data_IF_456465865524
#
_entry.id   IF_456465865524
#
_cell.length_a   1.000
_cell.length_b   1.000
_cell.length_c   1.000
_cell.angle_alpha   90.00
_cell.angle_beta   90.00
_cell.angle_gamma   90.00
#
_symmetry.space_group_name_H-M   'P 1'
#
loop_
_entity.id
_entity.type
_entity.pdbx_description
1 polymer ?
#
# COMPACT_ATOMS: atom_id res chain seq x y z
N UNK A 1 71.21 21.44 17.96
CA UNK A 1 70.08 21.90 18.15
C UNK A 1 69.85 21.56 16.51
N UNK A 2 68.38 20.62 16.88
CA UNK A 2 67.97 20.20 15.48
C UNK A 2 67.10 20.74 15.67
N UNK A 3 66.62 21.23 14.50
CA UNK A 3 65.37 22.35 13.85
C UNK A 3 64.27 20.83 13.29
N UNK A 4 63.44 20.80 14.25
CA UNK A 4 61.85 19.67 13.52
C UNK A 4 61.36 20.59 12.61
N UNK A 5 61.47 20.12 11.44
CA UNK A 5 60.25 20.77 10.24
C UNK A 5 59.01 19.96 10.70
N UNK A 6 58.22 20.25 10.89
CA UNK A 6 56.93 19.92 11.06
C UNK A 6 55.91 19.98 9.36
N UNK A 7 55.41 18.90 8.93
CA UNK A 7 54.76 18.70 7.41
C UNK A 7 53.50 18.44 8.08
N UNK A 8 52.51 19.35 7.76
CA UNK A 8 51.13 19.54 8.33
C UNK A 8 50.68 18.31 6.89
N UNK A 9 50.25 17.33 6.97
CA UNK A 9 49.44 16.77 5.93
C UNK A 9 48.11 17.02 5.79
N UNK A 10 47.71 17.97 4.89
CA UNK A 10 46.31 18.56 5.09
C UNK A 10 45.80 16.69 4.03
N UNK A 11 44.49 16.24 4.93
CA UNK A 11 44.00 14.95 4.58
C UNK A 11 42.72 16.09 3.90
N UNK A 12 42.70 15.93 2.32
CA UNK A 12 41.45 16.23 1.46
C UNK A 12 40.31 14.85 1.90
N UNK A 13 39.91 15.46 2.67
CA UNK A 13 38.59 14.38 3.27
C UNK A 13 37.91 14.48 1.54
N UNK A 14 37.60 13.59 0.76
CA UNK A 14 37.12 13.39 -0.45
C UNK A 14 35.63 12.99 0.15
N UNK A 15 34.64 13.94 0.41
CA UNK A 15 32.91 13.96 -0.14
C UNK A 15 32.72 13.20 -0.96
N UNK A 16 32.90 11.53 -0.83
CA UNK A 16 31.76 11.22 -1.86
C UNK A 16 30.63 11.26 -1.63
N UNK A 17 29.58 12.06 -2.73
CA UNK A 17 28.07 11.81 -2.45
C UNK A 17 27.85 10.43 -2.27
N UNK A 18 26.67 10.12 -0.92
CA UNK A 18 26.24 9.21 -0.72
C UNK A 18 25.28 8.92 -1.72
N UNK A 19 25.19 8.36 -2.75
CA UNK A 19 24.21 8.25 -3.80
C UNK A 19 22.87 7.59 -3.17
N UNK A 20 22.59 8.26 -2.88
CA UNK A 20 20.80 7.79 -2.12
C UNK A 20 20.52 7.16 -3.11
N UNK A 21 19.67 5.56 -2.53
CA UNK A 21 19.19 4.56 -2.93
C UNK A 21 18.20 5.46 -4.13
N UNK A 22 17.58 4.70 -5.25
CA UNK A 22 16.90 5.12 -6.20
C UNK A 22 15.96 4.83 -5.57
N UNK A 23 14.62 5.87 -5.42
CA UNK A 23 13.68 4.98 -5.10
C UNK A 23 12.41 4.28 -5.79
N UNK A 24 11.60 3.58 -5.51
CA UNK A 24 10.76 2.50 -6.91
C UNK A 24 10.61 3.18 -7.48
N UNK A 25 9.65 4.42 -7.19
CA UNK A 25 9.01 5.14 -8.34
C UNK A 25 9.20 6.57 -7.32
N UNK A 26 8.70 8.08 -8.57
CA UNK A 26 8.86 9.25 -7.89
C UNK A 26 7.51 9.14 -6.84
N UNK A 27 7.62 9.41 -5.83
CA UNK A 27 6.92 9.72 -4.65
C UNK A 27 6.51 8.58 -3.51
N UNK A 28 7.33 7.17 -4.55
CA UNK A 28 7.72 6.38 -3.24
C UNK A 28 8.31 6.55 -1.65
N UNK A 29 7.97 6.28 -0.61
CA UNK A 29 8.05 6.49 0.71
C UNK A 29 7.82 5.60 1.64
N UNK A 30 8.35 6.10 2.99
CA UNK A 30 8.45 4.52 4.08
C UNK A 30 9.21 3.48 3.76
N UNK A 31 9.34 2.59 4.84
CA UNK A 31 10.75 1.58 5.05
C UNK A 31 10.52 1.11 3.41
N UNK A 32 9.38 0.68 2.41
CA UNK A 32 9.44 -0.12 1.36
C UNK A 32 9.95 1.04 0.41
N UNK A 33 10.46 1.83 0.38
CA UNK A 33 10.98 3.24 -0.89
C UNK A 33 11.87 3.05 -1.44
N UNK A 34 12.84 1.64 -1.75
CA UNK A 34 13.76 1.36 -2.36
C UNK A 34 13.62 -0.02 -3.02
N UNK A 35 12.56 -0.37 -2.65
CA UNK A 35 11.68 -1.72 -3.67
C UNK A 35 12.25 -1.60 -5.02
N UNK A 36 13.13 -2.34 -5.85
CA UNK A 36 13.70 -2.49 -7.10
C UNK A 36 12.32 -2.92 -8.27
N UNK A 37 11.51 -3.24 -7.38
CA UNK A 37 10.57 -4.42 -8.32
C UNK A 37 11.05 -5.06 -9.99
N UNK A 38 10.75 -5.52 -11.19
CA UNK A 38 11.24 -6.33 -12.23
C UNK A 38 12.28 -4.96 -12.77
N UNK A 39 13.02 -4.24 -12.19
CA UNK A 39 14.27 -3.17 -12.99
C UNK A 39 15.52 -4.20 -13.22
N UNK A 40 15.79 -4.22 -14.19
CA UNK A 40 17.15 -5.19 -14.51
C UNK A 40 16.23 -6.80 -15.23
N UNK A 41 15.12 -6.71 -15.67
CA UNK A 41 14.44 -8.16 -15.25
C UNK A 41 14.01 -8.26 -17.35
N UNK A 42 12.71 -9.11 -17.43
CA UNK A 42 11.88 -8.89 -18.72
C UNK A 42 10.71 -8.28 -18.29
N UNK A 43 10.13 -7.63 -19.26
CA UNK A 43 8.54 -6.93 -19.28
C UNK A 43 7.66 -8.75 -19.60
N UNK A 44 6.38 -8.67 -18.93
CA UNK A 44 5.43 -9.26 -18.73
C UNK A 44 4.28 -9.14 -18.96
N UNK A 45 3.58 -9.64 -20.71
CA UNK A 45 2.06 -9.11 -20.72
C UNK A 45 1.16 -10.06 -20.45
N UNK A 46 0.14 -9.50 -19.16
CA UNK A 46 -1.24 -10.06 -18.88
C UNK A 46 -1.96 -9.99 -20.34
N UNK A 47 -2.56 -10.99 -20.98
CA UNK A 47 -3.54 -10.98 -22.36
C UNK A 47 -4.56 -11.34 -21.84
N UNK A 48 -4.86 -12.00 -21.00
CA UNK A 48 -5.98 -12.59 -21.06
C UNK A 48 -6.72 -12.49 -19.76
N UNK A 49 -7.74 -12.97 -19.11
CA UNK A 49 -8.62 -12.58 -17.27
C UNK A 49 -8.63 -13.99 -17.38
N UNK A 50 -8.18 -15.08 -17.86
CA UNK A 50 -7.96 -16.18 -16.89
C UNK A 50 -7.58 -16.84 -15.70
N UNK A 51 -7.86 -17.80 -15.07
CA UNK A 51 -7.02 -18.01 -13.98
C UNK A 51 -5.53 -18.22 -14.05
N UNK A 52 -5.49 -18.96 -15.21
CA UNK A 52 -4.44 -19.73 -15.46
C UNK A 52 -4.00 -19.91 -16.78
N UNK A 53 -2.90 -20.49 -17.28
CA UNK A 53 -1.97 -20.57 -18.46
C UNK A 53 -1.05 -19.67 -19.26
N UNK A 54 -0.57 -19.38 -19.98
CA UNK A 54 -0.08 -18.68 -20.94
C UNK A 54 -0.82 -17.18 -20.97
N UNK A 55 0.12 -16.24 -20.15
CA UNK A 55 -0.66 -15.04 -20.67
C UNK A 55 -1.70 -14.45 -19.28
N UNK A 56 -2.06 -15.09 -18.61
CA UNK A 56 -2.71 -15.22 -17.18
C UNK A 56 -2.14 -13.93 -16.33
N UNK A 57 -2.66 -13.99 -15.32
CA UNK A 57 -1.72 -12.64 -14.44
C UNK A 57 -1.35 -14.25 -13.23
N UNK A 58 -1.72 -15.04 -13.23
CA UNK A 58 -1.24 -15.66 -12.29
C UNK A 58 0.29 -16.46 -13.04
N UNK A 59 0.26 -16.55 -14.68
CA UNK A 59 1.72 -16.73 -15.15
C UNK A 59 2.38 -15.70 -15.01
N UNK A 60 2.11 -14.62 -14.90
CA UNK A 60 2.86 -13.49 -15.17
C UNK A 60 3.71 -13.44 -13.99
N UNK A 61 2.93 -13.21 -12.77
CA UNK A 61 3.60 -13.11 -11.33
C UNK A 61 4.49 -14.37 -10.98
N UNK A 62 4.31 -15.62 -11.32
CA UNK A 62 4.77 -16.92 -10.88
C UNK A 62 6.54 -16.80 -10.74
N UNK A 63 6.92 -16.26 -11.91
CA UNK A 63 8.58 -15.90 -11.71
C UNK A 63 9.11 -15.06 -11.34
N UNK A 64 10.76 -14.34 -11.17
CA UNK A 64 11.16 -13.32 -10.68
C UNK A 64 11.31 -12.05 -11.58
N UNK A 65 11.44 -11.26 -11.33
CA UNK A 65 12.15 -10.64 -12.62
C UNK A 65 11.35 -9.95 -13.64
N UNK A 66 10.53 -9.24 -13.24
CA UNK A 66 9.23 -9.37 -14.56
C UNK A 66 8.86 -7.96 -13.45
N UNK A 67 8.90 -7.19 -15.06
CA UNK A 67 7.67 -5.72 -14.99
C UNK A 67 6.48 -6.44 -15.66
N UNK A 68 4.85 -6.68 -15.10
CA UNK A 68 4.06 -6.95 -15.10
C UNK A 68 3.41 -6.16 -15.48
N UNK A 69 2.81 -5.76 -17.25
CA UNK A 69 2.03 -5.22 -18.19
C UNK A 69 0.46 -6.23 -18.12
N UNK A 70 -0.34 -4.90 -18.32
CA UNK A 70 -2.13 -5.69 -18.43
C UNK A 70 -2.56 -5.15 -19.77
N UNK A 71 -2.34 -5.75 -21.09
CA UNK A 71 -3.36 -5.42 -22.09
C UNK A 71 -4.62 -5.93 -22.00
N UNK A 72 -5.37 -6.19 -21.48
CA UNK A 72 -6.79 -6.08 -20.66
C UNK A 72 -6.90 -5.71 -19.68
N UNK A 73 -8.03 -5.01 -19.48
CA UNK A 73 -8.84 -4.68 -18.57
C UNK A 73 -10.03 -5.76 -18.09
N UNK A 74 -10.56 -5.55 -16.48
CA UNK A 74 -11.49 -6.37 -15.91
C UNK A 74 -11.49 -7.28 -14.85
N UNK A 75 -12.15 -8.29 -14.71
CA UNK A 75 -11.91 -8.70 -13.21
C UNK A 75 -11.37 -10.22 -13.64
N UNK A 76 -10.63 -10.68 -13.35
CA UNK A 76 -9.24 -12.06 -13.65
C UNK A 76 -10.13 -12.88 -11.82
N UNK A 77 -10.94 -14.11 -12.28
CA UNK A 77 -11.83 -14.34 -10.95
C UNK A 77 -10.20 -15.61 -11.30
N UNK A 78 -10.05 -15.94 -9.87
CA UNK A 78 -9.17 -16.77 -8.73
C UNK A 78 -9.81 -17.89 -8.28
N UNK A 79 -9.66 -19.01 -8.31
CA UNK A 79 -10.21 -19.91 -7.37
C UNK A 79 -9.15 -20.63 -6.49
N UNK A 80 -7.61 -20.54 -6.75
CA UNK A 80 -6.83 -20.70 -6.04
C UNK A 80 -5.91 -19.84 -5.58
N UNK A 81 -5.45 -19.27 -4.11
CA UNK A 81 -4.39 -18.29 -3.97
C UNK A 81 -2.90 -18.29 -4.94
N UNK A 82 -2.91 -16.61 -5.34
CA UNK A 82 -1.56 -17.17 -6.33
C UNK A 82 -0.68 -16.52 -5.30
N UNK A 83 0.55 -17.25 -5.73
CA UNK A 83 1.91 -17.36 -4.50
C UNK A 83 2.46 -15.91 -5.85
N UNK A 84 3.28 -14.64 -5.62
CA UNK A 84 3.59 -13.77 -5.99
C UNK A 84 5.16 -13.75 -5.92
N UNK A 85 6.11 -14.01 -7.06
CA UNK A 85 7.35 -14.24 -6.85
C UNK A 85 8.09 -12.68 -6.45
N UNK A 86 9.60 -13.32 -6.81
CA UNK A 86 10.53 -12.22 -5.82
C UNK A 86 10.54 -11.06 -7.51
N UNK A 87 11.07 -9.81 -7.13
CA UNK A 87 12.07 -8.84 -7.86
C UNK A 87 10.78 -8.62 -8.92
N UNK A 88 9.77 -7.90 -8.74
CA UNK A 88 8.61 -7.91 -9.48
C UNK A 88 7.91 -6.61 -9.79
N UNK A 89 7.57 -5.98 -10.50
CA UNK A 89 6.52 -5.08 -11.10
C UNK A 89 4.99 -4.96 -11.10
N UNK A 90 3.89 -5.21 -10.18
CA UNK A 90 2.57 -5.31 -11.14
C UNK A 90 1.97 -3.86 -11.21
N UNK A 91 2.22 -3.85 -12.77
CA UNK A 91 2.35 -2.23 -12.73
C UNK A 91 0.71 -2.15 -13.31
N UNK A 92 -0.72 -2.09 -12.67
CA UNK A 92 -1.75 -1.87 -12.80
C UNK A 92 -2.48 -0.95 -13.30
N UNK A 93 -2.01 0.21 -13.86
CA UNK A 93 -1.96 1.53 -14.22
C UNK A 93 -1.80 1.04 -15.81
N UNK A 94 -1.29 0.38 -15.75
CA UNK A 94 -1.55 -0.07 -17.87
C UNK A 94 -2.51 -0.97 -18.00
N UNK A 95 -3.38 -1.59 -17.32
CA UNK A 95 -5.02 -1.99 -17.70
C UNK A 95 -6.13 -0.89 -18.16
N UNK A 96 -5.86 -1.35 -19.34
CA UNK A 96 -7.25 -0.22 -20.38
C UNK A 96 -8.50 -0.70 -19.84
N UNK A 97 -9.42 0.41 -20.15
CA UNK A 97 -10.78 -0.08 -19.95
C UNK A 97 -11.09 1.05 -18.34
N UNK A 98 -11.37 0.23 -17.10
CA UNK A 98 -11.41 0.57 -15.96
C UNK A 98 -10.63 -0.03 -15.07
N UNK A 99 -9.24 -0.45 -15.49
CA UNK A 99 -8.14 -1.09 -14.78
C UNK A 99 -8.33 -2.72 -14.58
N UNK A 100 -7.80 -3.25 -13.55
CA UNK A 100 -7.65 -4.59 -13.71
C UNK A 100 -8.22 -4.86 -11.86
N UNK A 101 -8.95 -6.16 -11.67
CA UNK A 101 -9.35 -6.59 -10.54
C UNK A 101 -8.95 -7.75 -10.69
N UNK A 102 -8.49 -8.57 -9.27
CA UNK A 102 -7.89 -9.81 -8.91
C UNK A 102 -9.28 -9.91 -8.02
N UNK A 103 -10.09 -11.12 -8.60
CA UNK A 103 -11.24 -11.42 -7.38
C UNK A 103 -11.32 -12.98 -7.47
N UNK A 104 -11.18 -14.02 -5.48
CA UNK A 104 -10.83 -14.56 -5.34
C UNK A 104 -9.78 -14.69 -4.13
N UNK A 105 -9.70 -15.79 -4.21
CA UNK A 105 -8.77 -16.47 -2.50
C UNK A 105 -7.89 -15.50 -2.34
N UNK A 106 -6.89 -14.85 -2.97
CA UNK A 106 -5.87 -13.72 -2.44
C UNK A 106 -4.89 -14.66 -2.91
N UNK A 107 -3.73 -13.35 -2.48
CA UNK A 107 -2.44 -13.31 -3.52
C UNK A 107 -1.31 -13.40 -2.43
N UNK A 108 -0.67 -14.11 -2.19
CA UNK A 108 0.57 -14.31 -1.16
C UNK A 108 2.02 -13.85 -1.53
N UNK A 109 2.55 -12.66 -0.76
CA UNK A 109 4.06 -11.95 -1.03
C UNK A 109 4.70 -12.82 -0.36
N UNK A 110 4.20 -13.52 0.55
CA UNK A 110 5.04 -14.50 1.42
C UNK A 110 6.43 -14.98 0.07
N UNK A 111 7.45 -15.47 1.03
CA UNK A 111 8.83 -15.04 0.22
C UNK A 111 9.57 -14.57 -0.84
N UNK A 112 8.64 -13.31 -1.42
CA UNK A 112 8.84 -12.00 -2.09
C UNK A 112 10.06 -11.24 -1.57
N UNK A 113 10.57 -10.40 -2.10
CA UNK A 113 11.34 -9.31 -2.02
C UNK A 113 11.03 -8.24 -3.36
N UNK A 114 11.56 -7.32 -3.04
CA UNK A 114 11.52 -6.16 -4.37
C UNK A 114 10.58 -5.57 -4.56
N UNK A 115 8.98 -6.03 -4.16
CA UNK A 115 7.57 -6.34 -5.01
C UNK A 115 7.27 -4.66 -4.85
N UNK A 116 7.27 -4.27 -6.46
CA UNK A 116 6.61 -2.90 -6.40
C UNK A 116 4.90 -3.47 -6.67
N UNK A 117 3.84 -2.54 -6.30
CA UNK A 117 2.46 -3.41 -6.70
C UNK A 117 1.47 -2.12 -6.61
N UNK A 118 1.14 -1.64 -8.02
CA UNK A 118 0.45 -0.48 -8.11
C UNK A 118 -0.67 -0.29 -9.04
N UNK A 119 -1.75 0.52 -8.56
CA UNK A 119 -3.20 0.54 -9.38
C UNK A 119 -3.86 -0.74 -9.72
N UNK A 120 -3.83 -1.99 -8.27
CA UNK A 120 -4.36 -3.46 -8.76
C UNK A 120 -5.73 -2.70 -7.93
N UNK A 121 -6.81 -3.88 -7.87
CA UNK A 121 -7.92 -3.84 -7.23
C UNK A 121 -7.49 -5.67 -6.72
N UNK A 122 -7.64 -6.23 -5.81
CA UNK A 122 -7.48 -7.06 -4.76
C UNK A 122 -8.37 -7.62 -3.46
N UNK A 123 -9.70 -8.49 -4.26
CA UNK A 123 -10.94 -8.78 -3.92
C UNK A 123 -11.06 -10.15 -3.16
N UNK A 124 -10.89 -10.63 -2.31
CA UNK A 124 -10.87 -12.23 -1.97
C UNK A 124 -12.29 -12.46 -2.01
N UNK A 125 -13.04 -11.66 -1.20
CA UNK A 125 -15.19 -12.60 -1.53
C UNK A 125 -15.28 -13.51 -0.58
N UNK A 126 -16.46 -14.14 -0.36
CA UNK A 126 -16.73 -15.11 0.24
C UNK A 126 -16.69 -16.34 -0.39
N UNK A 127 -16.17 -16.45 -1.31
CA UNK A 127 -15.31 -17.59 -2.40
C UNK A 127 -13.75 -17.91 -2.07
N UNK A 128 -12.88 -17.24 -1.19
CA UNK A 128 -11.99 -17.46 -0.68
C UNK A 128 -12.34 -18.60 0.26
N UNK A 129 -10.82 -18.69 0.26
CA UNK A 129 -10.43 -19.98 1.91
C UNK A 129 -10.70 -19.00 3.12
N UNK A 130 -11.69 -19.85 3.89
CA UNK A 130 -11.71 -19.32 5.53
C UNK A 130 -10.53 -19.52 6.42
N UNK A 131 -10.20 -18.59 7.04
CA UNK A 131 -9.13 -17.83 8.03
C UNK A 131 -8.03 -17.66 7.24
N UNK A 132 -8.20 -17.14 5.97
CA UNK A 132 -7.10 -16.80 5.47
C UNK A 132 -7.51 -15.32 4.41
N UNK A 133 -5.99 -14.70 4.43
CA UNK A 133 -6.38 -13.05 4.20
C UNK A 133 -6.07 -12.89 2.79
N UNK A 134 -6.71 -11.91 2.38
CA UNK A 134 -6.84 -11.33 0.89
C UNK A 134 -5.66 -10.82 0.23
N UNK A 135 -4.62 -10.40 1.42
CA UNK A 135 -2.90 -10.28 0.94
C UNK A 135 -2.29 -10.83 2.39
N UNK A 136 -1.45 -11.70 1.82
CA UNK A 136 -0.51 -12.18 3.12
C UNK A 136 1.18 -11.92 2.50
N UNK A 137 1.60 -11.37 3.51
CA UNK A 137 3.01 -11.29 4.06
C UNK A 137 3.50 -12.16 5.03
N UNK A 138 4.63 -13.10 4.86
CA UNK A 138 4.80 -14.19 6.30
C UNK A 138 6.54 -13.89 6.35
N UNK A 139 6.93 -13.54 5.15
CA UNK A 139 8.42 -13.75 4.88
C UNK A 139 9.05 -12.71 3.74
N UNK A 140 9.84 -12.15 3.60
CA UNK A 140 10.15 -11.44 2.53
C UNK A 140 11.17 -10.09 2.99
N UNK A 141 11.45 -9.14 1.96
CA UNK A 141 11.50 -8.04 2.36
C UNK A 141 11.41 -7.15 1.70
N UNK A 142 11.53 -5.84 1.38
CA UNK A 142 11.73 -4.52 1.04
C UNK A 142 10.19 -4.39 -0.29
N UNK A 143 9.48 -4.06 -0.06
CA UNK A 143 8.41 -3.98 -0.82
C UNK A 143 7.20 -3.25 -0.96
N UNK A 144 6.15 -2.41 -2.08
CA UNK A 144 5.83 -1.44 -1.37
C UNK A 144 4.25 -1.46 -2.82
N UNK A 145 3.58 -1.17 -1.56
CA UNK A 145 2.02 -1.22 -2.53
C UNK A 145 1.36 0.49 -2.30
N UNK A 146 0.96 0.88 -3.66
CA UNK A 146 0.65 2.31 -3.24
C UNK A 146 -0.46 2.30 -4.18
N UNK A 147 -1.48 2.74 -3.74
CA UNK A 147 -2.93 2.65 -5.15
C UNK A 147 -3.37 1.48 -4.84
N UNK A 148 -3.11 0.85 -4.00
CA UNK A 148 -4.05 -0.32 -4.12
C UNK A 148 -5.58 -0.33 -3.78
N UNK A 149 -6.48 -1.32 -3.97
CA UNK A 149 -8.04 -1.54 -3.02
C UNK A 149 -7.25 -2.86 -2.99
N UNK A 150 -7.69 -2.98 -1.31
CA UNK A 150 -7.86 -4.65 -0.73
C UNK A 150 -9.45 -4.56 0.12
N UNK A 151 -10.40 -5.68 -0.52
CA UNK A 151 -11.44 -6.05 0.27
C UNK A 151 -11.51 -7.36 0.14
N UNK A 152 -12.38 -7.49 1.35
CA UNK A 152 -13.48 -8.78 1.45
C UNK A 152 -12.76 -10.10 2.51
N UNK A 153 -11.68 -9.93 2.68
CA UNK A 153 -10.41 -10.70 3.46
C UNK A 153 -11.40 -11.71 4.39
N UNK A 154 -11.16 -13.14 4.52
CA UNK A 154 -11.62 -13.25 5.28
C UNK A 154 -11.30 -14.24 6.11
N UNK A 155 -10.18 -13.72 6.91
CA UNK A 155 -9.28 -13.15 8.35
C UNK A 155 -8.91 -12.02 8.22
N UNK A 156 -7.73 -11.61 7.94
CA UNK A 156 -7.19 -10.27 7.38
C UNK A 156 -7.61 -9.63 5.95
N UNK A 157 -8.16 -8.60 5.93
CA UNK A 157 -7.98 -7.62 4.15
C UNK A 157 -6.87 -7.77 3.61
N UNK A 158 -5.34 -7.84 4.49
CA UNK A 158 -4.28 -7.19 4.36
C UNK A 158 -3.16 -7.65 5.08
N UNK A 159 -2.49 -8.06 5.69
CA UNK A 159 -1.90 -8.46 6.61
C UNK A 159 -0.04 -8.87 6.72
N UNK A 160 0.54 -8.22 6.95
CA UNK A 160 1.87 -8.00 7.21
C UNK A 160 2.27 -9.02 8.62
N UNK A 161 2.58 -10.28 8.66
CA UNK A 161 3.25 -11.08 9.94
C UNK A 161 4.02 -11.98 9.97
N UNK A 162 5.52 -11.75 10.57
CA UNK A 162 6.70 -12.72 10.47
C UNK A 162 7.93 -11.64 9.89
N UNK A 163 9.05 -12.68 9.60
CA UNK A 163 9.71 -12.13 9.12
C UNK A 163 10.25 -11.50 7.61
N UNK A 164 9.28 -10.33 8.43
CA UNK A 164 8.88 -9.36 7.02
C UNK A 164 10.14 -8.14 7.20
N UNK A 165 10.82 -7.57 6.30
CA UNK A 165 11.64 -6.08 6.34
C UNK A 165 11.41 -5.22 5.21
N UNK A 166 11.32 -4.07 5.70
CA UNK A 166 11.10 -2.96 4.79
C UNK A 166 9.83 -2.82 4.33
N UNK A 167 8.46 -2.52 4.50
CA UNK A 167 7.48 -2.87 3.71
C UNK A 167 6.36 -1.23 3.68
N UNK A 168 6.18 -0.82 2.78
CA UNK A 168 5.11 0.47 2.66
C UNK A 168 3.65 -0.09 2.04
N UNK A 169 2.94 0.69 2.64
CA UNK A 169 1.85 0.60 2.15
C UNK A 169 1.62 1.95 2.24
N UNK A 170 1.04 2.58 1.09
CA UNK A 170 0.84 4.12 0.98
C UNK A 170 -0.60 4.06 0.01
N UNK A 171 -1.25 4.80 0.12
CA UNK A 171 -2.03 5.53 -0.77
C UNK A 171 -3.37 4.63 -0.82
N UNK A 172 -3.75 3.56 0.12
CA UNK A 172 -4.44 2.14 -0.68
C UNK A 172 -5.50 2.28 0.66
N UNK A 173 -6.48 1.20 0.35
CA UNK A 173 -7.76 1.36 0.55
C UNK A 173 -7.74 -0.22 1.06
N UNK A 174 -8.31 -0.90 2.46
CA UNK A 174 -8.10 -1.68 3.27
C UNK A 174 -9.30 -1.80 3.96
N UNK A 175 -10.67 -2.64 3.39
CA UNK A 175 -11.91 -2.09 3.83
C UNK A 175 -12.78 -3.56 3.51
N UNK A 176 -13.88 -3.58 4.36
CA UNK A 176 -14.78 -4.92 4.30
C UNK A 176 -14.36 -6.06 4.66
N UNK A 177 -13.54 -6.09 5.27
CA UNK A 177 -12.93 -7.67 5.49
C UNK A 177 -14.23 -8.48 5.94
N UNK A 178 -14.69 -9.56 5.75
CA UNK A 178 -15.65 -10.04 5.63
C UNK A 178 -16.38 -10.96 7.48
N UNK A 179 -17.42 -10.97 8.00
CA UNK A 179 -17.13 -11.55 8.98
C UNK A 179 -17.91 -13.06 9.05
N UNK A 180 -17.27 -13.54 10.40
CA UNK A 180 -17.39 -13.43 11.62
C UNK A 180 -16.09 -12.63 11.49
N UNK A 181 -14.89 -13.04 10.73
CA UNK A 181 -13.88 -12.10 11.48
C UNK A 181 -13.10 -11.29 10.39
N UNK A 182 -13.98 -10.15 10.29
CA UNK A 182 -14.19 -8.87 9.82
C UNK A 182 -12.58 -8.10 10.33
N UNK A 183 -11.50 -8.21 9.58
CA UNK A 183 -10.44 -7.50 10.25
C UNK A 183 -9.63 -7.07 9.04
N UNK A 184 -8.92 -5.81 9.52
CA UNK A 184 -8.14 -5.22 8.33
C UNK A 184 -6.97 -5.47 8.03
N UNK A 185 -6.22 -5.38 8.88
CA UNK A 185 -4.76 -6.44 8.86
C UNK A 185 -3.95 -6.93 10.44
N UNK A 186 -3.37 -7.37 10.54
CA UNK A 186 -1.80 -7.37 11.18
C UNK A 186 -0.61 -6.77 10.53
N UNK A 187 0.21 -6.09 11.12
CA UNK A 187 1.38 -5.15 10.87
C UNK A 187 1.88 -5.23 11.82
N UNK A 188 2.81 -6.72 11.55
CA UNK A 188 3.87 -7.22 13.05
C UNK A 188 4.95 -7.37 12.02
N UNK A 189 6.07 -6.43 12.23
CA UNK A 189 7.97 -6.83 11.74
C UNK A 189 8.68 -5.78 13.11
N UNK A 190 9.65 -6.48 13.14
CA UNK A 190 10.37 -5.67 13.69
C UNK A 190 11.71 -5.02 12.77
N UNK A 191 11.14 -5.10 11.78
CA UNK A 191 12.27 -4.83 11.01
C UNK A 191 11.10 -3.59 9.71
N UNK A 192 10.36 -2.89 10.21
CA UNK A 192 9.65 -1.40 9.65
C UNK A 192 8.19 -1.87 8.73
N UNK A 193 7.84 -1.36 8.94
CA UNK A 193 6.28 -0.88 8.06
C UNK A 193 5.92 0.34 8.36
N UNK A 194 5.91 0.91 6.87
CA UNK A 194 5.25 2.40 6.70
C UNK A 194 3.92 2.38 6.56
N UNK A 195 2.76 2.69 7.22
CA UNK A 195 1.62 3.14 6.48
C UNK A 195 1.07 4.35 6.51
N UNK A 196 1.21 4.85 5.02
CA UNK A 196 0.75 6.26 4.75
C UNK A 196 -0.41 6.99 4.33
N UNK A 197 -1.28 8.01 4.39
CA UNK A 197 -2.51 7.83 3.97
C UNK A 197 -3.24 6.57 3.14
N UNK A 198 -3.52 5.65 3.98
CA UNK A 198 -4.46 4.85 3.66
C UNK A 198 -6.05 5.04 4.38
N UNK A 199 -6.98 4.58 3.16
CA UNK A 199 -8.32 4.01 4.25
C UNK A 199 -8.19 2.64 4.98
N UNK A 200 -8.60 2.94 6.23
CA UNK A 200 -9.09 1.85 6.78
C UNK A 200 -10.82 1.80 6.92
N UNK A 201 -11.27 0.73 6.49
CA UNK A 201 -13.22 0.98 6.61
C UNK A 201 -13.82 -0.01 6.52
N UNK A 202 -14.53 -0.06 7.29
CA UNK A 202 -15.70 -1.03 7.46
C UNK A 202 -15.65 -2.68 7.88
N UNK A 203 -14.27 -2.30 8.81
CA UNK A 203 -13.89 -3.70 9.33
C UNK A 203 -13.94 -3.79 10.76
N UNK A 204 -14.59 -4.97 11.70
CA UNK A 204 -14.82 -5.04 12.50
C UNK A 204 -13.61 -4.68 13.52
N UNK A 205 -12.14 -5.37 13.23
CA UNK A 205 -11.03 -5.02 14.02
C UNK A 205 -9.65 -5.07 13.52
N UNK A 206 -8.66 -4.55 14.13
CA UNK A 206 -7.40 -4.85 13.38
C UNK A 206 -7.53 -3.53 12.54
N UNK A 207 -7.46 -2.58 13.04
CA UNK A 207 -7.27 -1.59 11.86
C UNK A 207 -6.16 -0.46 11.53
N UNK A 208 -4.85 -0.70 12.03
CA UNK A 208 -4.23 -2.35 12.47
C UNK A 208 -4.11 -2.83 13.57
N UNK A 209 -3.94 -3.77 13.74
CA UNK A 209 -3.29 -4.38 14.53
C UNK A 209 -1.53 -4.24 14.68
N UNK A 210 -1.22 -3.64 15.52
CA UNK A 210 0.33 -3.17 15.35
C UNK A 210 1.10 -3.91 16.40
N UNK A 211 2.03 -4.30 15.77
CA UNK A 211 3.42 -5.35 16.70
C UNK A 211 5.02 -4.70 16.24
N UNK A 212 5.68 -4.79 17.03
CA UNK A 212 7.08 -4.07 16.56
C UNK A 212 7.38 -2.41 16.01
N UNK A 213 7.79 -2.55 14.52
CA UNK A 213 8.48 -0.91 14.07
C UNK A 213 7.65 -0.89 13.36
N UNK A 214 6.78 0.08 13.45
CA UNK A 214 5.24 0.78 12.75
C UNK A 214 5.53 2.51 12.79
N UNK A 215 5.12 2.67 11.56
CA UNK A 215 5.29 3.75 10.99
C UNK A 215 3.79 4.86 9.97
N UNK A 216 3.06 4.89 11.18
CA UNK A 216 1.44 5.10 10.88
C UNK A 216 1.11 6.76 10.73
N UNK A 217 1.11 6.94 9.70
CA UNK A 217 0.95 8.39 9.76
C UNK A 217 -0.23 9.27 8.20
N UNK A 218 -1.14 10.14 8.59
CA UNK A 218 -1.67 10.56 7.80
C UNK A 218 -2.67 9.57 6.95
N UNK A 219 -3.50 8.34 7.68
CA UNK A 219 -4.11 7.72 8.05
C UNK A 219 -5.72 8.03 8.09
N UNK A 220 -6.64 7.51 7.16
CA UNK A 220 -7.95 7.52 7.68
C UNK A 220 -8.44 5.86 7.99
N UNK A 221 -9.44 6.60 9.39
CA UNK A 221 -10.06 4.93 9.81
C UNK A 221 -11.25 5.37 10.10
N UNK A 222 -12.13 4.36 9.38
CA UNK A 222 -13.70 4.85 9.33
C UNK A 222 -14.35 3.46 9.93
N UNK A 223 -15.07 3.94 10.42
CA UNK A 223 -16.67 2.77 10.84
C UNK A 223 -15.99 1.25 11.17
N UNK A 224 -15.04 1.74 12.45
CA UNK A 224 -14.75 0.36 12.91
C UNK A 224 -15.53 -0.39 13.95
N UNK A 225 -15.97 -1.70 13.87
CA UNK A 225 -16.75 -2.47 15.30
C UNK A 225 -15.78 -2.42 16.23
N UNK A 226 -16.20 -3.16 17.21
CA UNK A 226 -15.96 -3.74 18.72
C UNK A 226 -14.50 -4.09 18.64
N UNK A 227 -13.44 -4.33 17.79
CA UNK A 227 -11.82 -4.12 17.87
C UNK A 227 -11.57 -2.85 17.72
N UNK A 228 -12.04 -1.83 17.38
CA UNK A 228 -11.12 -0.85 17.48
C UNK A 228 -10.74 -0.13 16.33
N UNK A 229 -10.70 0.94 16.17
CA UNK A 229 -9.84 1.52 14.83
C UNK A 229 -8.23 1.13 15.09
N UNK A 230 -7.46 1.18 16.04
CA UNK A 230 -6.08 0.65 16.10
C UNK A 230 -5.51 0.36 17.34
N UNK A 231 -5.75 -1.30 17.32
CA UNK A 231 -5.18 -1.94 18.51
C UNK A 231 -3.99 -2.31 18.52
N UNK A 232 -2.93 -1.13 19.51
CA UNK A 232 -1.61 -0.98 20.02
C UNK A 232 -1.43 -1.85 20.85
N UNK A 233 -1.71 -3.51 20.78
CA UNK A 233 -0.79 -3.95 22.01
C UNK A 233 -1.59 -5.95 21.77
N UNK A 234 -1.75 -6.06 22.90
CA UNK A 234 -2.53 -7.80 23.39
C UNK A 234 -1.41 -8.08 22.75
N UNK A 235 -0.12 -8.10 23.60
CA UNK A 235 1.40 -9.40 23.20
C UNK A 235 2.09 -8.93 24.41
N UNK A 236 3.17 -9.84 24.99
CA UNK A 236 4.48 -9.48 25.68
C UNK A 236 5.80 -9.09 24.34
N UNK A 237 5.58 -9.01 23.47
CA UNK A 237 6.33 -8.24 22.67
C UNK A 237 6.20 -7.00 22.42
N UNK A 238 7.47 -6.24 22.42
CA UNK A 238 8.20 -4.68 22.43
C UNK A 238 7.54 -4.38 20.91
N UNK A 239 6.91 -3.28 21.08
CA UNK A 239 6.19 -2.42 19.78
C UNK A 239 6.31 -0.77 20.10
N UNK A 240 7.49 -0.36 18.42
CA UNK A 240 7.71 1.09 18.62
C UNK A 240 7.15 1.80 17.44
N UNK A 241 6.43 2.85 18.08
CA UNK A 241 5.14 2.85 16.67
C UNK A 241 5.08 5.09 16.80
N UNK A 242 5.31 5.36 15.15
CA UNK A 242 5.17 6.76 15.34
C UNK A 242 3.70 6.60 14.52
N UNK A 243 2.61 7.45 15.21
CA UNK A 243 1.38 7.61 15.03
C UNK A 243 0.84 9.23 15.04
N UNK A 244 0.92 9.43 13.57
CA UNK A 244 0.87 11.02 13.67
C UNK A 244 0.00 11.50 12.64
N UNK A 245 -0.44 12.55 12.91
CA UNK A 245 -1.73 13.03 11.54
C UNK A 245 -2.87 12.09 11.09
N UNK A 246 -3.26 11.28 11.86
CA UNK A 246 -4.30 10.43 11.36
C UNK A 246 -5.52 11.13 11.84
N UNK A 247 -6.58 10.69 10.88
CA UNK A 247 -8.45 11.22 11.58
C UNK A 247 -8.88 10.04 11.96
N UNK A 248 -9.55 9.84 12.77
CA UNK A 248 -10.54 8.34 13.47
C UNK A 248 -11.92 9.18 13.20
N UNK A 249 -12.69 9.00 12.43
CA UNK A 249 -14.21 8.89 12.32
C UNK A 249 -15.08 7.56 12.84
N UNK A 250 -15.74 7.91 13.54
CA UNK A 250 -16.59 7.10 14.07
C UNK A 250 -17.85 6.43 13.07
N UNK A 251 -18.03 5.69 12.74
CA UNK A 251 -19.70 5.49 11.92
C UNK A 251 -20.77 4.22 12.78
N UNK A 252 -21.28 4.09 11.43
CA UNK A 252 -22.83 3.40 12.30
C UNK A 252 -22.32 2.01 13.53
N UNK A 253 -21.08 0.90 12.67
CA UNK A 253 -20.78 -0.12 13.75
C UNK A 253 -19.61 0.16 14.87
N UNK A 254 -19.42 1.68 14.44
CA UNK A 254 -18.55 1.91 15.91
C UNK A 254 -19.00 1.74 17.13
N UNK A 255 -18.37 1.19 17.84
CA UNK A 255 -19.14 0.60 19.46
C UNK A 255 -18.36 1.02 20.20
N UNK A 256 -16.47 1.27 20.49
CA UNK A 256 -15.67 1.41 21.11
C UNK A 256 -14.79 2.22 20.25
N UNK A 257 -14.05 2.94 21.11
CA UNK A 257 -12.75 3.75 21.11
C UNK A 257 -11.65 4.14 20.07
N UNK A 258 -11.16 4.87 19.49
CA UNK A 258 -10.20 4.72 18.51
C UNK A 258 -9.24 3.77 18.57
N UNK A 259 -8.67 3.91 19.64
CA UNK A 259 -7.28 3.21 20.31
C UNK A 259 -8.02 2.19 21.36
N UNK A 260 -7.18 0.74 21.33
CA UNK A 260 -7.78 -0.66 22.16
C UNK A 260 -6.79 -1.39 22.29
N UNK A 261 -6.59 -2.06 23.73
CA UNK A 261 -5.63 -3.17 23.75
C UNK A 261 -4.14 -2.51 24.16
N UNK A 262 -3.62 -1.45 24.46
CA UNK A 262 -2.57 -0.58 24.69
C UNK A 262 -2.00 -1.24 25.92
N UNK A 263 -0.75 -1.43 25.99
CA UNK A 263 -0.03 -1.40 27.07
C UNK A 263 1.21 -0.81 27.37
N UNK A 264 1.89 -1.37 28.12
CA UNK A 264 3.52 -0.67 28.76
C UNK A 264 4.36 -1.27 27.77
N UNK A 265 4.37 -2.20 27.02
CA UNK A 265 5.07 -2.83 25.96
C UNK A 265 4.91 -2.18 24.14
N UNK A 266 3.65 -1.60 24.62
CA UNK A 266 3.84 -0.46 23.30
C UNK A 266 4.12 0.90 23.18
N UNK A 267 5.20 0.98 22.76
CA UNK A 267 5.86 2.46 22.63
C UNK A 267 5.41 3.31 22.03
N UNK A 268 4.56 4.43 22.05
CA UNK A 268 3.98 5.41 20.49
C UNK A 268 4.36 6.43 20.90
N UNK A 269 5.10 6.56 20.00
CA UNK A 269 5.09 8.72 19.74
C UNK A 269 3.76 9.20 19.20
N UNK A 270 2.77 9.47 19.58
CA UNK A 270 1.82 10.04 19.07
C UNK A 270 1.57 11.96 18.73
N UNK A 271 0.93 12.42 17.59
CA UNK A 271 1.07 13.88 17.93
C UNK A 271 -0.27 13.95 17.07
N UNK A 272 -0.86 15.08 16.82
CA UNK A 272 -2.18 15.50 15.99
C UNK A 272 -3.01 14.71 15.33
N UNK A 273 -3.16 13.49 16.61
CA UNK A 273 -4.27 12.87 15.97
C UNK A 273 -5.75 13.33 16.27
N UNK A 274 -6.29 13.24 15.60
CA UNK A 274 -7.94 13.67 15.45
C UNK A 274 -8.88 12.19 15.68
N UNK A 275 -9.74 12.71 16.61
CA UNK A 275 -10.79 12.13 16.66
C UNK A 275 -12.51 12.68 16.45
N UNK A 276 -13.37 12.06 15.39
CA UNK A 276 -14.78 12.31 15.15
C UNK A 276 -15.68 11.18 15.70
N UNK A 277 -16.41 11.71 16.74
CA UNK A 277 -16.91 10.21 17.41
C UNK A 277 -18.48 10.34 17.06
N UNK A 278 -19.06 11.64 16.93
CA UNK A 278 -20.28 11.79 17.25
C UNK A 278 -21.06 11.46 16.07
N UNK A 279 -20.80 11.08 14.99
CA UNK A 279 -21.45 10.72 14.10
C UNK A 279 -22.76 11.66 13.47
N UNK A 280 -22.47 12.90 13.27
CA UNK A 280 -23.50 13.82 13.43
C UNK A 280 -23.61 14.54 11.49
N UNK A 281 -22.81 13.97 10.41
CA UNK A 281 -22.41 14.04 9.82
C UNK A 281 -21.74 15.33 8.90
N UNK A 282 -20.71 15.65 10.06
CA UNK A 282 -19.90 16.42 9.58
C UNK A 282 -18.61 16.50 10.23
N UNK A 283 -16.97 16.72 9.49
CA UNK A 283 -15.91 16.70 9.58
C UNK A 283 -15.48 17.47 10.91
N UNK A 284 -15.67 17.34 12.12
CA UNK A 284 -16.02 18.05 13.04
C UNK A 284 -15.08 17.49 14.43
N UNK A 285 -14.47 16.52 14.27
CA UNK A 285 -13.12 15.80 14.81
C UNK A 285 -12.31 16.98 15.44
N UNK A 286 -12.17 16.37 16.89
CA UNK A 286 -10.28 17.23 18.00
C UNK A 286 -9.68 16.58 17.64
N UNK A 287 -8.11 16.99 17.96
CA UNK A 287 -7.40 16.77 18.46
C UNK A 287 -7.58 15.75 19.96
N UNK A 288 -7.06 14.07 19.95
CA UNK A 288 -6.90 13.54 20.82
C UNK A 288 -6.15 14.00 21.96
N UNK A 289 -6.34 14.00 23.20
CA UNK A 289 -4.93 14.42 24.52
C UNK A 289 -3.95 13.58 24.55
N UNK A 290 -2.70 14.38 24.46
CA UNK A 290 -1.19 13.19 24.44
C UNK A 290 -1.21 12.59 25.55
N UNK A 291 -1.79 11.32 26.40
CA UNK A 291 -1.73 10.86 27.15
C UNK A 291 -2.32 9.29 27.04
N UNK A 292 -1.94 8.25 27.89
CA UNK A 292 -2.20 7.29 28.05
C UNK A 292 -3.43 6.77 27.97
N UNK A 293 -4.24 7.75 28.63
CA UNK A 293 -5.80 7.29 28.77
C UNK A 293 -6.59 7.67 27.21
N UNK A 294 -6.16 8.66 26.67
CA UNK A 294 -6.49 8.89 25.32
C UNK A 294 -6.07 7.76 24.53
N UNK A 295 -4.91 6.74 24.58
CA UNK A 295 -4.44 6.18 23.64
C UNK A 295 -4.32 4.36 24.12
N UNK A 296 -5.52 3.78 24.76
CA UNK A 296 -5.41 2.98 25.52
C UNK A 296 -4.64 2.33 26.40
N UNK A 297 -3.65 2.93 27.65
CA UNK A 297 -2.81 2.55 27.70
C UNK A 297 -1.46 1.98 27.38
N UNK A 298 -1.74 2.76 26.16
CA UNK A 298 0.14 2.63 25.42
C UNK A 298 0.78 3.58 26.19
N UNK A 299 2.40 3.08 26.02
CA UNK A 299 3.82 3.84 26.97
C UNK A 299 3.79 5.23 25.90
N UNK A 300 3.44 6.16 26.27
CA UNK A 300 3.96 7.58 25.07
C UNK A 300 5.13 7.90 25.64
N UNK A 301 5.73 7.84 24.16
CA UNK A 301 6.99 8.49 24.33
C UNK A 301 7.31 10.24 23.81
N UNK A 302 8.09 10.13 24.61
CA UNK A 302 8.54 11.78 24.12
C UNK A 302 9.24 12.25 22.75
N UNK A 303 9.39 11.69 22.40
CA UNK A 303 10.54 11.72 21.48
C UNK A 303 10.28 10.73 19.78
N UNK A 304 10.14 11.75 18.97
CA UNK A 304 9.45 10.83 17.72
C UNK A 304 10.71 9.64 17.06
N UNK A 305 10.36 7.98 16.92
CA UNK A 305 11.37 7.44 16.31
C UNK A 305 12.09 7.99 14.76
N UNK A 306 13.11 7.73 14.94
CA UNK A 306 13.65 7.99 13.59
C UNK A 306 13.71 6.91 12.21
N UNK A 307 12.16 7.22 12.00
CA UNK A 307 11.60 6.27 10.95
C UNK A 307 12.09 6.92 9.48
N UNK A 308 11.82 6.39 8.37
CA UNK A 308 11.84 6.99 6.71
C UNK A 308 10.05 7.08 6.67
N UNK A 309 9.87 8.58 7.44
CA UNK A 309 8.48 9.40 7.46
C UNK A 309 8.24 9.53 5.96
N UNK A 310 7.11 10.35 5.95
CA UNK A 310 6.75 10.95 4.59
C UNK A 310 7.32 11.93 4.12
N UNK A 311 7.41 12.54 3.28
CA UNK A 311 8.29 13.53 2.76
C UNK A 311 7.54 15.08 3.24
N UNK A 312 6.46 14.67 3.17
CA UNK A 312 5.11 15.91 3.26
C UNK A 312 4.22 15.09 4.05
N UNK A 313 4.35 15.67 5.58
CA UNK A 313 3.23 15.67 6.36
C UNK A 313 2.52 16.31 6.37
N UNK A 314 0.87 15.71 6.27
CA UNK A 314 -0.17 16.70 6.34
C UNK A 314 -0.92 17.19 7.42
N UNK A 315 -1.70 17.99 7.55
CA UNK A 315 -2.69 18.07 8.92
C UNK A 315 -3.29 16.74 8.89
N UNK A 316 -4.38 16.72 9.94
CA UNK A 316 -5.32 15.12 9.69
C UNK A 316 -6.03 15.85 9.18
N UNK A 317 -7.05 16.82 9.19
CA UNK A 317 -7.96 16.93 8.32
C UNK A 317 -7.67 17.26 7.00
N UNK A 318 -6.40 18.25 6.90
CA UNK A 318 -5.86 17.85 4.97
C UNK A 318 -5.99 16.42 4.75
N UNK A 319 -5.43 15.55 5.52
CA UNK A 319 -5.32 14.21 5.64
C UNK A 319 -6.30 13.45 4.92
N UNK A 320 -7.75 13.79 5.46
CA UNK A 320 -8.86 13.01 5.04
C UNK A 320 -9.08 13.99 3.41
N UNK A 321 -8.93 15.13 3.11
CA UNK A 321 -9.06 15.94 1.72
C UNK A 321 -8.30 14.79 0.93
N UNK A 322 -7.28 14.50 1.10
CA UNK A 322 -6.08 13.57 0.25
C UNK A 322 -6.54 12.37 0.33
N UNK A 323 -7.11 11.86 1.43
CA UNK A 323 -7.43 10.27 1.00
C UNK A 323 -8.30 9.70 0.53
N UNK A 324 -9.79 11.14 0.55
CA UNK A 324 -11.00 10.81 -0.28
C UNK A 324 -11.09 11.03 -2.04
N UNK A 325 -10.14 11.94 -1.77
CA UNK A 325 -9.31 11.94 -3.42
C UNK A 325 -8.50 11.21 -3.74
N UNK A 326 -7.84 10.39 -3.57
CA UNK A 326 -6.49 9.78 -3.78
C UNK A 326 -6.45 8.30 -3.86
N UNK A 327 -6.94 7.88 -2.73
CA UNK A 327 -6.70 6.42 -2.14
C UNK A 327 -7.78 5.51 -2.81
N UNK A 328 -6.76 4.42 -2.79
CA UNK A 328 -7.66 3.09 -3.64
C UNK A 328 -6.75 3.10 -5.23
N UNK A 329 -7.00 2.25 -5.97
CA UNK A 329 -7.17 1.85 -6.96
C UNK A 329 -8.10 2.76 -8.15
N UNK A 330 -7.17 3.94 -8.26
CA UNK A 330 -8.30 5.33 -8.58
C UNK A 330 -7.93 5.85 -10.17
N UNK A 331 -6.69 5.06 -10.59
CA UNK A 331 -6.66 5.08 -12.38
C UNK A 331 -6.65 4.12 -13.35
N UNK A 332 -7.35 3.80 -13.79
CA UNK A 332 -8.27 5.56 -14.69
C UNK A 332 -9.31 6.06 -13.91
N UNK A 333 -10.00 5.40 -12.92
CA UNK A 333 -10.53 5.30 -11.84
C UNK A 333 -11.23 4.64 -10.76
N UNK A 334 -11.95 4.96 -9.82
CA UNK A 334 -12.49 4.04 -8.76
C UNK A 334 -13.46 3.08 -9.28
N UNK A 335 -13.78 1.94 -8.98
CA UNK A 335 -14.48 1.26 -9.53
C UNK A 335 -15.78 1.32 -8.60
N UNK A 336 -16.79 0.74 -8.87
CA UNK A 336 -18.39 1.17 -8.03
C UNK A 336 -18.03 0.82 -6.30
N UNK A 337 -16.91 0.12 -6.19
CA UNK A 337 -17.19 -0.53 -5.06
C UNK A 337 -15.92 0.61 -3.87
N UNK A 338 -15.14 0.85 -4.74
CA UNK A 338 -14.31 2.24 -3.72
C UNK A 338 -15.02 3.21 -4.10
N UNK A 339 -15.58 3.30 -4.80
CA UNK A 339 -16.51 5.34 -4.39
C UNK A 339 -17.47 4.84 -3.82
N UNK A 340 -18.34 3.50 -3.46
CA UNK A 340 -18.76 3.55 -2.47
C UNK A 340 -18.52 3.93 -0.96
N UNK A 341 -17.27 2.77 -0.82
CA UNK A 341 -16.25 3.34 0.04
C UNK A 341 -16.45 4.50 0.89
N UNK A 342 -15.47 5.28 -0.25
CA UNK A 342 -15.40 7.12 -0.38
C UNK A 342 -16.25 7.78 -0.17
N UNK A 343 -17.36 7.66 -0.52
CA UNK A 343 -19.14 7.96 -0.37
C UNK A 343 -19.27 7.95 0.92
N UNK A 344 -19.26 6.53 1.25
CA UNK A 344 -19.82 5.94 3.00
C UNK A 344 -18.69 7.12 4.14
N UNK A 345 -17.55 7.47 3.96
CA UNK A 345 -16.55 8.46 4.94
C UNK A 345 -17.25 9.48 4.28
N UNK A 346 -17.73 10.31 3.74
CA UNK A 346 -18.16 11.38 3.09
C UNK A 346 -19.24 11.56 3.78
N UNK A 347 -19.86 10.66 4.16
CA UNK A 347 -21.19 10.25 5.36
C UNK A 347 -21.01 11.17 6.51
N UNK A 348 -19.72 10.94 7.03
CA UNK A 348 -18.75 11.89 8.48
C UNK A 348 -19.62 10.98 9.21
N UNK A 349 -20.07 9.76 9.22
CA UNK A 349 -20.53 9.06 10.12
C UNK A 349 -21.87 8.29 10.55
N UNK A 350 -22.17 8.26 9.18
CA UNK A 350 -23.55 8.35 8.89
C UNK A 350 -24.06 6.87 8.19
N UNK A 351 -23.30 6.92 7.58
CA UNK A 351 -23.27 5.16 7.01
C UNK A 351 -22.13 4.39 6.91
N UNK A 352 -22.27 3.26 6.65
CA UNK A 352 -21.19 2.12 6.77
C UNK A 352 -21.78 1.49 7.34
N UNK A 353 -21.20 0.13 7.22
CA UNK A 353 -21.80 -1.67 7.40
C UNK A 353 -20.55 -2.48 7.62
N UNK A 354 -20.67 -3.14 8.74
CA UNK A 354 -19.83 -4.79 8.39
C UNK A 354 -20.70 -5.95 7.94
N UNK A 355 -19.67 -6.22 6.67
CA UNK A 355 -20.73 -7.09 6.00
C UNK A 355 -20.02 -8.57 6.69
N UNK A 356 -21.28 -9.35 5.88
CA UNK A 356 -20.92 -10.68 6.21
C UNK A 356 -20.25 -11.43 4.56
N UNK A 357 -20.59 -11.22 3.30
CA UNK A 357 -21.38 -11.04 2.00
C UNK A 357 -20.93 -9.89 0.75
N UNK A 358 -20.11 -9.86 0.29
CA UNK A 358 -20.30 -8.98 -0.94
C UNK A 358 -20.86 -9.11 -1.56
N UNK A 359 -21.40 -7.83 -2.52
CA UNK A 359 -21.96 -7.68 -3.57
C UNK A 359 -20.82 -7.75 -4.63
N UNK A 360 -20.74 -9.22 -5.26
CA UNK A 360 -20.00 -9.44 -6.67
C UNK A 360 -20.89 -9.09 -7.60
N UNK A 361 -22.02 -8.62 -7.93
CA UNK A 361 -21.99 -8.03 -8.79
C UNK A 361 -21.98 -6.64 -9.16
N UNK A 362 -21.33 -6.15 -8.17
CA UNK A 362 -20.64 -4.88 -8.45
C UNK A 362 -19.26 -4.23 -9.19
N UNK A 363 -18.48 -6.00 -9.39
CA UNK A 363 -17.30 -6.02 -9.80
C UNK A 363 -17.15 -5.62 -11.26
N UNK A 364 -16.34 -4.83 -11.47
CA UNK A 364 -16.00 -4.21 -12.95
C UNK A 364 -15.65 -5.14 -14.00
N UNK A 365 -15.84 -5.40 -14.62
CA UNK A 365 -16.02 -6.20 -15.84
C UNK A 365 -15.96 -5.24 -17.24
N UNK A 366 -15.70 -4.27 -17.16
CA UNK A 366 -15.56 -3.24 -18.64
C UNK A 366 -14.39 -3.32 -19.13
N UNK A 367 -13.95 -4.73 -20.19
CA UNK A 367 -13.06 -4.41 -20.91
C UNK A 367 -12.18 -3.51 -22.03
N UNK A 368 -10.94 -2.89 -22.08
CA UNK A 368 -10.21 -1.86 -22.64
C UNK A 368 -9.43 -2.42 -23.93
N UNK A 369 -9.32 -1.80 -25.12
CA UNK A 369 -7.96 -1.94 -25.73
C UNK A 369 -6.90 -1.16 -25.16
N UNK A 370 -5.68 -2.46 -24.90
CA UNK A 370 -4.68 -2.17 -24.62
C UNK A 370 -4.21 -0.61 -25.87
N UNK A 371 -3.43 0.09 -26.03
CA UNK A 371 -2.59 1.30 -27.22
C UNK A 371 -1.66 -0.08 -27.42
N UNK A 372 -1.66 0.45 -29.26
CA UNK A 372 -0.39 -0.17 -30.29
C UNK A 372 0.74 -0.43 -29.43
N UNK A 373 1.36 -1.30 -29.13
CA UNK A 373 2.69 -1.53 -28.80
C UNK A 373 3.55 -2.94 -30.27
N UNK A 374 4.11 -2.26 -31.16
CA UNK A 374 4.41 -3.20 -32.11
C UNK A 374 5.51 -4.28 -31.54
N UNK A 375 6.71 -3.85 -31.02
CA UNK A 375 7.58 -5.19 -30.48
C UNK A 375 7.51 -5.56 -28.96
N UNK A 376 6.30 -4.78 -28.52
CA UNK A 376 5.75 -6.19 -27.39
C UNK A 376 6.73 -5.54 -26.10
N UNK A 377 7.69 -4.43 -25.84
CA UNK A 377 8.04 -4.40 -24.80
C UNK A 377 7.28 -3.68 -23.57
N UNK A 378 6.11 -3.50 -24.13
CA UNK A 378 5.23 -3.17 -22.65
C UNK A 378 5.09 -1.29 -23.09
N UNK A 379 5.47 -0.50 -23.52
CA UNK A 379 5.26 0.93 -24.24
C UNK A 379 4.97 1.38 -25.30
N UNK A 380 3.64 2.23 -25.13
CA UNK A 380 3.24 2.42 -26.72
C UNK A 380 3.93 3.12 -27.72
N UNK A 381 3.66 2.80 -28.78
CA UNK A 381 4.14 2.99 -30.26
C UNK A 381 4.61 4.78 -30.29
N UNK A 382 3.26 5.22 -29.65
CA UNK A 382 3.16 6.63 -29.71
C UNK A 382 3.87 7.27 -28.49
N UNK A 383 4.09 6.84 -27.45
CA UNK A 383 4.72 7.33 -26.50
C UNK A 383 5.99 7.17 -26.67
N UNK A 384 6.83 6.33 -27.19
CA UNK A 384 7.91 5.86 -28.24
C UNK A 384 8.29 6.96 -28.70
N UNK A 385 7.62 7.33 -29.65
CA UNK A 385 7.78 8.03 -31.10
C UNK A 385 8.21 9.43 -29.84
N UNK A 386 7.51 10.03 -29.60
CA UNK A 386 7.08 11.17 -28.53
C UNK A 386 8.56 11.42 -27.36
N UNK A 387 9.27 10.69 -27.16
CA UNK A 387 10.21 10.10 -26.42
C UNK A 387 11.34 9.95 -27.01
N UNK A 388 11.60 9.47 -28.38
CA UNK A 388 13.00 9.69 -28.95
C UNK A 388 13.60 7.95 -29.15
N UNK A 389 12.37 7.02 -28.43
CA UNK A 389 12.70 5.47 -28.49
C UNK A 389 12.18 4.97 -29.82
N UNK A 390 12.49 3.76 -30.56
CA UNK A 390 12.23 2.82 -31.29
C UNK A 390 11.18 1.60 -31.26
N UNK A 391 9.92 2.13 -31.92
CA UNK A 391 8.78 1.09 -31.58
C UNK A 391 9.00 -0.26 -32.26
N UNK A 392 10.67 -0.83 -32.70
CA UNK A 392 10.74 -1.80 -33.26
C UNK A 392 11.97 -2.26 -32.79
N UNK A 393 12.27 -1.93 -31.78
CA UNK A 393 13.72 -2.39 -30.86
C UNK A 393 12.69 -2.39 -29.66
N UNK A 394 12.13 -3.81 -28.82
CA UNK A 394 11.64 -3.98 -28.01
C UNK A 394 12.93 -4.46 -26.61
N UNK A 395 14.55 -4.32 -27.26
CA UNK A 395 15.73 -4.03 -25.97
C UNK A 395 15.45 -3.00 -25.24
N UNK A 396 15.26 -1.73 -26.27
CA UNK A 396 15.20 -0.63 -25.38
C UNK A 396 14.20 -0.20 -24.24
N UNK A 397 13.02 -0.91 -24.06
CA UNK A 397 12.52 -0.68 -22.42
C UNK A 397 13.04 -0.69 -21.47
N UNK A 398 13.98 -2.06 -21.68
CA UNK A 398 14.73 -2.71 -20.54
C UNK A 398 16.12 -1.69 -20.10
N UNK A 399 16.64 -0.31 -20.87
CA UNK A 399 17.37 0.35 -21.49
C UNK A 399 17.05 1.43 -20.00
N UNK A 400 18.46 1.31 -19.25
CA UNK A 400 18.67 2.41 -18.13
C UNK A 400 18.86 3.80 -18.36
N UNK A 401 17.44 4.71 -18.39
CA UNK A 401 17.39 6.38 -18.70
C UNK A 401 18.86 6.63 -17.72
N UNK A 402 18.84 8.57 -18.02
CA UNK A 402 19.65 8.85 -17.34
C UNK A 402 19.01 9.15 -16.18
N UNK A 403 17.65 8.99 -15.76
CA UNK A 403 16.76 9.18 -14.16
C UNK A 403 16.91 7.98 -13.43
N UNK A 404 17.86 7.04 -14.21
CA UNK A 404 18.08 5.82 -13.25
C UNK A 404 16.95 4.74 -13.32
N UNK A 405 15.85 4.84 -13.64
CA UNK A 405 14.67 4.13 -14.20
C UNK A 405 14.98 3.84 -15.48
N UNK A 406 14.70 2.37 -16.16
CA UNK A 406 14.22 1.51 -17.07
C UNK A 406 13.51 2.84 -18.33
N UNK A 407 13.21 3.01 -19.05
CA UNK A 407 12.55 3.20 -20.38
C UNK A 407 11.12 2.88 -19.87
N UNK A 408 10.73 1.93 -19.64
CA UNK A 408 9.05 1.13 -19.02
C UNK A 408 8.82 1.86 -18.15
N UNK A 409 10.02 2.18 -16.79
CA UNK A 409 9.63 2.35 -15.58
C UNK A 409 8.84 4.24 -15.74
N UNK A 410 9.68 4.84 -16.71
CA UNK A 410 9.59 6.50 -17.08
C UNK A 410 8.27 6.21 -17.58
N UNK A 411 7.70 5.08 -18.46
CA UNK A 411 6.60 5.24 -19.23
C UNK A 411 5.39 4.98 -18.10
N UNK A 412 5.64 3.96 -17.20
CA UNK A 412 4.67 3.77 -15.96
C UNK A 412 4.02 4.58 -14.93
N UNK A 413 5.71 5.84 -15.14
CA UNK A 413 5.22 6.79 -13.93
C UNK A 413 4.46 7.74 -15.01
N UNK A 414 4.48 7.99 -16.27
CA UNK A 414 3.88 9.00 -16.93
C UNK A 414 2.77 9.14 -17.15
N UNK A 415 2.06 7.71 -16.55
CA UNK A 415 0.73 7.05 -17.18
C UNK A 415 -0.13 8.11 -15.70
N UNK A 416 0.59 8.36 -14.50
CA UNK A 416 -0.38 8.49 -13.36
C UNK A 416 0.09 9.90 -13.07
N UNK A 417 -0.40 11.22 -12.05
CA UNK A 417 0.12 12.10 -11.40
C UNK A 417 1.28 11.79 -10.74
N UNK A 418 2.61 12.42 -10.67
CA UNK A 418 2.93 12.76 -9.29
C UNK A 418 2.69 12.85 -8.40
N UNK A 419 2.67 11.79 -7.13
CA UNK A 419 2.29 11.71 -6.11
C UNK A 419 2.93 12.49 -5.19
N UNK A 420 2.57 13.89 -4.98
CA UNK A 420 3.18 15.05 -3.76
C UNK A 420 2.05 15.92 -3.45
#
# INVERSE_FOLDING_TARGET
MVALKFLTVACLATFIPDASALLAFPGAEGFGRNAVGGRTGSVYHVTNLNDSGAGSFRDAVSKSNRIVVFDVGGTIKITKRIAVSKNIYIAGQTAPGNGITIYGNGLSFSNANDAIVRYVRIRMGKGGDSGKDGITIAEGNNMIFDHVSATWGRDETFSINGAVHNVTVQNTIIGQGLQTHSCGGLMQSDFGISLFRNLYIDNKTRNPKVKGMNDFQNNVVYNWGGGGAYIAGDSDGQSHANIINNYFISGPSTSVTAFTRGNANFHGFVSENYYDSNKDGKLNGSPLCVQTSCYSNMDIQKTKFDYPGPERLMSAPDAVTFVLNNVGANFPGRDEIDKGLVAEVQSFGKEGELISSENSGALDNTKGNAPKDTDGDGIPDAWEDAHGLNSRDASDAMKISSSGYANIEVYLNSLVPSSN
#
